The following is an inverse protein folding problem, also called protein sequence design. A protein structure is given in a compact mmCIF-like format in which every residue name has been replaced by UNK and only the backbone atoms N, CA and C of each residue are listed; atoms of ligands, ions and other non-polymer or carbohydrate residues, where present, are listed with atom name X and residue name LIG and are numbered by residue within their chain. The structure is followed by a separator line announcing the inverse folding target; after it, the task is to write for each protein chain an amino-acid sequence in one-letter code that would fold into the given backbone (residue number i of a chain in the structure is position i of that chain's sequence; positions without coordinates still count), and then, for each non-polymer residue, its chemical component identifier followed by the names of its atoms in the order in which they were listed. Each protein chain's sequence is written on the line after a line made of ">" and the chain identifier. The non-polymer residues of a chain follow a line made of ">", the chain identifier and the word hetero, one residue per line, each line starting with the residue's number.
data_IF_958228177974
#
_entry.id   IF_958228177974
#
_cell.length_a   1.000
_cell.length_b   1.000
_cell.length_c   1.000
_cell.angle_alpha   90.00
_cell.angle_beta   90.00
_cell.angle_gamma   90.00
#
_symmetry.space_group_name_H-M   'P 1'
#
loop_
_entity.id
_entity.type
_entity.pdbx_description
1 polymer ?
#
# COMPACT_ATOMS: atom_id res chain seq x y z
N UNK A 1 -18.52 25.47 -23.40
CA UNK A 1 -18.38 24.59 -23.18
C UNK A 1 -16.99 23.74 -22.51
N UNK A 2 -16.58 23.31 -21.18
CA UNK A 2 -15.16 22.91 -20.78
C UNK A 2 -15.55 21.56 -20.89
N UNK A 3 -14.82 20.92 -21.76
CA UNK A 3 -14.40 19.75 -21.77
C UNK A 3 -14.18 18.74 -20.15
N UNK A 4 -15.31 18.14 -20.09
CA UNK A 4 -14.88 17.39 -18.57
C UNK A 4 -13.40 16.64 -18.89
N UNK A 5 -12.72 16.54 -18.51
CA UNK A 5 -11.07 16.27 -17.74
C UNK A 5 -11.75 14.73 -17.93
N UNK A 6 -11.52 13.29 -18.14
CA UNK A 6 -12.01 12.20 -17.46
C UNK A 6 -10.73 12.08 -16.97
N UNK A 7 -11.14 11.68 -15.41
CA UNK A 7 -10.36 11.49 -14.57
C UNK A 7 -9.51 10.46 -14.76
N UNK A 8 -8.15 10.44 -14.72
CA UNK A 8 -7.22 9.41 -14.87
C UNK A 8 -7.14 8.42 -13.97
N UNK A 9 -8.15 7.03 -14.34
CA UNK A 9 -8.44 5.96 -13.39
C UNK A 9 -6.87 5.44 -12.74
N UNK A 10 -6.99 5.76 -11.68
CA UNK A 10 -5.76 4.99 -10.69
C UNK A 10 -5.53 3.69 -11.15
N UNK A 11 -4.52 3.34 -11.65
CA UNK A 11 -3.94 2.13 -12.03
C UNK A 11 -3.67 1.20 -10.74
N UNK A 12 -4.39 -0.15 -10.56
CA UNK A 12 -3.57 -1.26 -9.76
C UNK A 12 -2.73 -2.17 -10.68
N UNK A 13 -1.81 -2.85 -9.86
CA UNK A 13 -1.25 -4.22 -10.84
C UNK A 13 -1.70 -5.06 -10.59
N UNK A 14 -1.88 -6.10 -11.57
CA UNK A 14 -2.78 -7.10 -11.93
C UNK A 14 -1.95 -8.31 -11.08
N UNK A 15 -2.83 -9.47 -10.84
CA UNK A 15 -2.35 -10.62 -9.70
C UNK A 15 -1.18 -11.20 -10.35
N UNK A 16 -1.22 -11.18 -11.82
CA UNK A 16 0.67 -11.60 -12.59
C UNK A 16 1.20 -10.73 -12.35
N UNK A 17 1.31 -9.55 -12.42
CA UNK A 17 2.20 -8.45 -12.28
C UNK A 17 2.74 -8.53 -10.43
N UNK A 18 2.07 -8.43 -9.15
CA UNK A 18 1.82 -8.91 -7.97
C UNK A 18 3.18 -10.28 -7.79
N UNK A 19 2.24 -11.09 -8.45
CA UNK A 19 3.07 -12.51 -7.85
C UNK A 19 4.53 -12.33 -8.80
N UNK A 20 4.85 -12.02 -10.22
CA UNK A 20 6.23 -11.52 -10.43
C UNK A 20 7.18 -10.70 -9.30
N UNK A 21 6.30 -9.68 -9.01
CA UNK A 21 7.25 -8.79 -8.41
C UNK A 21 7.91 -9.68 -6.85
N UNK A 22 6.73 -10.09 -6.49
CA UNK A 22 6.92 -10.82 -5.08
C UNK A 22 8.14 -11.81 -5.48
N UNK A 23 8.22 -12.10 -6.49
CA UNK A 23 9.31 -13.25 -7.24
C UNK A 23 10.73 -12.95 -7.09
N UNK A 24 10.29 -11.62 -8.30
CA UNK A 24 11.99 -11.35 -9.31
C UNK A 24 12.47 -10.39 -8.13
N UNK A 25 11.73 -9.19 -7.57
CA UNK A 25 12.40 -8.27 -6.52
C UNK A 25 13.72 -8.62 -5.76
N UNK A 26 14.66 -8.34 -5.76
CA UNK A 26 15.82 -8.36 -4.71
C UNK A 26 15.51 -8.08 -3.31
N UNK A 27 16.22 -9.14 -2.36
CA UNK A 27 16.00 -8.81 -0.64
C UNK A 27 17.16 -7.88 -0.32
N UNK A 28 16.58 -6.67 -1.10
CA UNK A 28 17.62 -5.53 -0.66
C UNK A 28 16.52 -4.47 -0.39
N UNK A 29 16.72 -2.97 -0.05
CA UNK A 29 15.66 -2.61 0.94
C UNK A 29 14.70 -1.92 -0.02
N UNK A 30 14.96 -1.67 -0.99
CA UNK A 30 13.50 -1.00 -1.83
C UNK A 30 13.20 -2.87 -2.24
N UNK A 31 13.61 -3.40 -2.82
CA UNK A 31 12.37 -5.04 -2.96
C UNK A 31 11.59 -5.06 -2.49
N UNK A 32 12.10 -5.31 -0.52
CA UNK A 32 11.60 -5.80 0.80
C UNK A 32 10.44 -4.23 0.89
N UNK A 33 10.96 -3.11 0.69
CA UNK A 33 9.37 -2.19 0.63
C UNK A 33 8.45 -2.49 -0.48
N UNK A 34 8.98 -2.79 -1.36
CA UNK A 34 7.86 -2.89 -2.77
C UNK A 34 6.84 -3.97 -1.99
N UNK A 35 7.49 -5.43 -1.63
CA UNK A 35 6.63 -6.44 -1.06
C UNK A 35 5.96 -6.10 0.12
N UNK A 36 6.05 -5.43 0.76
CA UNK A 36 5.47 -4.59 2.61
C UNK A 36 4.45 -3.94 1.68
N UNK A 37 4.56 -2.64 0.96
CA UNK A 37 3.34 -1.55 0.25
C UNK A 37 2.02 -2.81 -0.33
N UNK A 38 2.61 -3.81 -1.22
CA UNK A 38 2.00 -4.65 -1.65
C UNK A 38 1.31 -5.50 -0.89
N UNK A 39 1.20 -6.11 0.14
CA UNK A 39 1.40 -6.69 1.01
C UNK A 39 0.11 -5.90 2.31
N UNK A 40 0.32 -4.87 2.41
CA UNK A 40 0.02 -4.15 3.50
C UNK A 40 -0.73 -2.60 3.37
N UNK A 41 -1.02 -2.48 2.09
CA UNK A 41 -1.47 -1.12 1.80
C UNK A 41 -1.14 0.03 2.50
N UNK A 42 -0.27 0.45 2.98
CA UNK A 42 0.25 1.34 3.97
C UNK A 42 0.64 1.99 2.29
N UNK A 43 0.75 3.47 3.56
CA UNK A 43 1.10 5.01 2.64
C UNK A 43 2.89 4.77 2.00
N UNK A 44 2.89 5.23 1.33
CA UNK A 44 4.30 5.86 0.88
C UNK A 44 5.36 6.72 1.95
N UNK A 45 4.58 7.50 2.19
CA UNK A 45 5.12 8.41 3.37
C UNK A 45 4.75 7.75 4.47
N UNK A 46 3.94 7.34 5.15
CA UNK A 46 4.16 6.16 6.42
C UNK A 46 5.60 5.06 6.56
N UNK A 47 5.58 4.22 5.31
CA UNK A 47 6.85 3.62 4.74
C UNK A 47 7.95 4.57 5.40
N UNK A 48 7.68 5.76 4.84
CA UNK A 48 9.46 6.47 5.11
C UNK A 48 9.56 7.35 6.19
N UNK A 49 8.51 7.30 7.01
CA UNK A 49 8.25 7.69 8.35
C UNK A 49 8.94 6.39 9.40
N UNK A 50 8.96 5.23 8.61
CA UNK A 50 8.91 4.39 9.68
C UNK A 50 9.87 3.64 10.18
N UNK A 51 9.89 3.60 11.58
CA UNK A 51 11.38 3.27 12.60
C UNK A 51 10.56 1.88 12.57
N UNK A 52 12.09 1.61 13.09
CA UNK A 52 12.52 -0.48 13.17
C UNK A 52 11.27 -0.85 14.93
N UNK A 53 11.27 0.35 15.65
CA UNK A 53 10.82 0.25 17.18
C UNK A 53 9.06 0.24 16.69
N UNK A 54 8.55 0.57 15.22
CA UNK A 54 7.25 0.30 15.38
C UNK A 54 6.90 -0.92 14.37
N UNK A 55 7.82 -1.43 13.77
CA UNK A 55 7.74 -3.38 13.67
C UNK A 55 7.80 -4.11 14.81
N UNK A 56 6.60 -4.86 14.87
CA UNK A 56 7.12 -6.52 15.97
C UNK A 56 7.81 -7.29 15.33
N UNK A 57 8.62 -7.45 16.54
CA UNK A 57 10.13 -8.80 16.54
C UNK A 57 9.57 -9.66 15.57
N UNK A 58 8.40 -10.27 15.32
CA UNK A 58 8.12 -10.95 14.56
C UNK A 58 7.82 -11.03 13.05
N UNK A 59 7.85 -9.31 12.74
CA UNK A 59 7.47 -8.78 11.83
C UNK A 59 5.76 -8.48 11.68
N UNK A 60 4.75 -9.36 12.50
CA UNK A 60 3.31 -9.45 12.70
C UNK A 60 2.55 -8.05 12.67
N UNK A 61 2.91 -7.00 12.76
CA UNK A 61 2.17 -5.97 12.96
C UNK A 61 3.64 -4.74 13.04
N UNK A 62 2.64 -3.34 12.03
CA UNK A 62 3.27 -2.37 12.34
C UNK A 62 2.44 -1.19 12.45
N UNK A 63 3.25 -0.33 13.61
CA UNK A 63 2.29 0.79 13.89
C UNK A 63 2.68 1.73 13.32
N UNK A 64 0.94 2.31 12.69
CA UNK A 64 1.50 3.51 12.04
C UNK A 64 1.46 4.43 13.02
N UNK A 65 1.87 5.45 13.39
CA UNK A 65 1.92 6.64 14.57
C UNK A 65 2.54 8.07 13.36
N UNK A 66 3.48 7.35 12.57
CA UNK A 66 3.52 9.29 11.47
C UNK A 66 3.68 8.98 10.19
N UNK A 67 3.79 10.06 9.32
CA UNK A 67 4.29 10.28 7.99
C UNK A 67 4.93 11.26 7.66
N UNK A 68 5.71 10.98 6.91
CA UNK A 68 6.41 12.26 6.00
C UNK A 68 5.58 13.54 5.48
N UNK A 69 5.99 14.49 5.80
CA UNK A 69 5.53 15.71 5.29
C UNK A 69 6.41 16.25 4.12
N UNK A 70 6.02 16.89 3.55
CA UNK A 70 7.35 17.57 2.65
C UNK A 70 6.70 19.35 2.74
N UNK A 71 7.21 20.28 3.28
CA UNK A 71 6.85 21.62 3.11
C UNK A 71 8.17 22.41 2.44
N UNK A 72 7.38 22.75 1.27
CA UNK A 72 8.57 24.17 0.69
C UNK A 72 10.00 23.27 0.29
N UNK A 73 10.05 22.10 0.11
CA UNK A 73 10.82 21.11 -0.18
C UNK A 73 11.57 20.63 0.40
N UNK A 74 11.27 21.20 2.10
CA UNK A 74 11.80 20.24 3.13
C UNK A 74 11.10 18.84 3.67
N UNK A 75 11.72 18.01 3.70
CA UNK A 75 11.02 16.84 4.46
C UNK A 75 10.89 17.05 6.15
N UNK A 76 10.05 16.69 6.21
CA UNK A 76 9.55 16.69 7.75
C UNK A 76 8.89 15.68 8.16
N UNK A 77 8.87 15.24 9.59
CA UNK A 77 7.69 14.33 10.18
C UNK A 77 6.81 14.97 10.83
N UNK A 78 5.57 14.15 10.98
CA UNK A 78 4.23 14.87 11.26
C UNK A 78 3.60 13.51 11.39
N UNK A 79 2.34 13.76 12.56
CA UNK A 79 1.10 13.19 12.93
C UNK A 79 0.47 13.21 11.30
N UNK A 80 -0.02 12.12 11.19
CA UNK A 80 -0.63 11.53 9.95
C UNK A 80 -1.98 12.70 9.87
N UNK A 81 -2.17 12.82 9.00
CA UNK A 81 -3.46 13.99 8.43
C UNK A 81 -5.01 13.46 9.05
N UNK A 82 -5.09 12.46 9.88
CA UNK A 82 -6.27 12.15 10.88
C UNK A 82 -6.22 11.69 12.28
N UNK A 83 -6.31 11.65 13.24
CA UNK A 83 -6.88 10.41 14.05
C UNK A 83 -6.74 9.04 13.60
N UNK A 84 -7.69 8.95 12.67
CA UNK A 84 -8.09 7.49 11.60
C UNK A 84 -7.24 7.20 11.22
N UNK A 85 -5.56 7.68 11.26
CA UNK A 85 -4.57 7.12 10.58
C UNK A 85 -3.33 6.95 11.35
N UNK A 86 -3.58 7.13 12.67
CA UNK A 86 -2.81 6.23 13.61
C UNK A 86 -3.39 4.95 13.58
N UNK A 87 -2.91 3.94 13.25
CA UNK A 87 -3.40 2.89 13.04
C UNK A 87 -2.57 1.75 13.31
N UNK A 88 -2.32 0.38 13.68
CA UNK A 88 -1.59 -0.94 13.72
C UNK A 88 -2.05 -1.91 12.34
N UNK A 89 -1.26 -2.06 11.53
CA UNK A 89 -1.47 -3.12 10.07
C UNK A 89 -0.94 -4.11 10.58
N UNK A 90 -2.08 -5.61 9.96
CA UNK A 90 -1.33 -6.33 10.50
C UNK A 90 -0.91 -7.18 9.10
N UNK A 91 0.26 -7.46 9.09
CA UNK A 91 1.38 -8.09 7.97
C UNK A 91 0.85 -9.94 7.60
N UNK A 92 0.87 -9.85 6.48
CA UNK A 92 0.20 -11.35 5.79
C UNK A 92 2.03 -12.23 5.93
N UNK A 93 1.60 -13.47 6.09
CA UNK A 93 2.54 -14.32 6.67
C UNK A 93 3.39 -14.69 5.58
N UNK A 94 3.18 -14.18 4.54
CA UNK A 94 4.17 -14.42 3.87
C UNK A 94 4.82 -13.27 3.04
N UNK A 95 4.58 -11.64 3.86
CA UNK A 95 5.24 -10.86 3.68
C UNK A 95 5.86 -10.44 5.18
N UNK A 96 5.80 -11.06 6.31
CA UNK A 96 6.28 -10.85 7.80
C UNK A 96 8.12 -10.66 7.56
N UNK A 97 8.91 -11.93 6.56
CA UNK A 97 10.37 -12.06 6.70
C UNK A 97 10.64 -10.44 6.09
N UNK A 98 9.73 -9.63 5.07
CA UNK A 98 10.11 -8.46 5.06
C UNK A 98 10.41 -7.25 5.49
N UNK A 99 9.51 -7.36 6.79
CA UNK A 99 9.20 -6.65 7.66
C UNK A 99 10.15 -6.58 8.88
N UNK A 100 10.40 -8.00 9.16
CA UNK A 100 11.82 -8.22 10.00
C UNK A 100 13.24 -7.75 9.41
N UNK A 101 13.39 -7.95 8.03
CA UNK A 101 14.52 -7.70 7.23
C UNK A 101 14.99 -6.12 7.27
N UNK A 102 13.33 -5.80 7.20
CA UNK A 102 13.31 -4.12 7.29
C UNK A 102 13.83 -3.17 8.99
N UNK A 103 13.19 -4.01 9.51
CA UNK A 103 13.37 -4.14 11.11
C UNK A 103 14.77 -3.55 11.72
N UNK A 104 15.65 -4.72 10.69
CA UNK A 104 16.79 -5.19 11.20
C UNK A 104 18.07 -3.81 10.52
N UNK A 105 17.83 -2.73 11.29
CA UNK A 105 18.51 -1.61 10.74
C UNK A 105 18.91 -0.70 11.86
N UNK A 106 20.35 -0.14 11.96
CA UNK A 106 20.71 0.35 13.00
C UNK A 106 20.41 1.61 12.47
N UNK A 107 19.65 2.28 11.68
CA UNK A 107 19.20 3.84 11.06
C UNK A 107 18.18 4.16 11.92
N UNK A 108 17.98 5.28 12.25
CA UNK A 108 16.65 5.75 13.15
C UNK A 108 15.41 5.44 12.09
N UNK A 109 15.51 5.42 10.80
CA UNK A 109 14.27 5.50 10.00
C UNK A 109 14.45 4.05 9.01
N UNK A 110 13.34 3.40 8.57
CA UNK A 110 13.51 1.92 7.84
C UNK A 110 14.15 2.56 6.16
N UNK A 111 13.70 4.06 5.78
CA UNK A 111 14.58 4.81 4.94
C UNK A 111 14.39 6.01 5.25
N UNK A 112 16.04 5.93 6.13
CA UNK A 112 17.17 7.20 6.16
C UNK A 112 17.67 7.68 5.40
N UNK A 113 18.08 9.48 5.05
CA UNK A 113 19.03 9.78 4.60
C UNK A 113 20.50 9.97 5.01
N UNK A 114 21.20 9.50 4.50
CA UNK A 114 22.37 9.19 4.99
C UNK A 114 23.24 10.72 5.12
N UNK A 115 22.18 11.36 4.55
CA UNK A 115 23.06 13.21 4.47
C UNK A 115 22.48 13.68 5.70
N UNK A 116 21.31 13.38 6.32
CA UNK A 116 21.01 14.54 7.26
C UNK A 116 19.68 14.00 8.37
N UNK A 117 20.43 12.21 8.28
CA UNK A 117 19.69 11.28 9.46
C UNK A 117 18.16 11.56 9.77
N UNK A 118 17.19 12.38 8.50
CA UNK A 118 16.18 12.58 8.28
C UNK A 118 15.21 11.22 7.50
N UNK A 119 14.33 11.26 7.27
CA UNK A 119 13.52 10.17 6.41
C UNK A 119 13.88 10.13 4.71
N UNK A 120 14.08 9.74 4.06
CA UNK A 120 14.37 10.03 2.70
C UNK A 120 13.45 10.75 1.58
N UNK A 121 13.75 11.86 0.90
CA UNK A 121 12.76 12.46 0.52
C UNK A 121 12.02 11.55 -0.92
N UNK A 122 10.61 12.06 -0.38
CA UNK A 122 9.59 10.83 -1.26
C UNK A 122 10.03 11.00 -3.09
N UNK A 123 10.53 12.15 -3.59
CA UNK A 123 10.78 12.26 -4.97
C UNK A 123 12.09 10.63 -5.50
N UNK A 124 13.18 11.05 -4.08
CA UNK A 124 13.91 10.16 -4.64
C UNK A 124 13.66 8.72 -4.42
N UNK A 125 12.71 8.33 -3.39
CA UNK A 125 12.38 7.10 -3.61
C UNK A 125 11.19 6.54 -4.24
N UNK A 126 10.59 7.34 -4.95
CA UNK A 126 9.87 7.20 -6.43
C UNK A 126 10.71 6.89 -7.17
N UNK A 127 12.19 7.78 -7.14
CA UNK A 127 13.19 7.47 -8.88
C UNK A 127 13.38 6.07 -8.40
N UNK A 128 13.85 5.53 -7.12
CA UNK A 128 14.47 4.60 -7.24
C UNK A 128 13.19 3.25 -7.16
N UNK A 129 12.03 3.33 -6.86
CA UNK A 129 10.99 2.58 -6.84
C UNK A 129 10.40 2.51 -8.10
N UNK A 130 10.82 3.61 -9.61
CA UNK A 130 10.68 3.33 -10.73
C UNK A 130 11.58 2.51 -11.55
N UNK A 131 12.92 2.81 -11.53
CA UNK A 131 14.14 1.76 -11.25
C UNK A 131 13.86 0.52 -11.37
N UNK A 132 13.71 0.06 -9.61
CA UNK A 132 13.76 -1.47 -9.56
C UNK A 132 12.63 -2.11 -10.28
N UNK A 133 11.42 -1.36 -10.65
CA UNK A 133 9.90 -1.75 -11.80
C UNK A 133 10.63 -2.38 -12.97
N UNK A 134 11.57 -1.41 -13.48
CA UNK A 134 12.40 -1.37 -14.49
C UNK A 134 13.29 -2.76 -14.57
N UNK A 135 13.91 -2.68 -13.81
CA UNK A 135 14.56 -4.02 -13.50
C UNK A 135 14.22 -5.08 -13.27
N UNK A 136 12.78 -5.38 -12.70
CA UNK A 136 12.11 -6.40 -12.40
C UNK A 136 11.71 -6.64 -13.76
N UNK A 137 11.50 -6.22 -15.41
CA UNK A 137 10.34 -6.30 -16.08
C UNK A 137 9.73 -6.78 -16.44
N UNK A 138 8.58 -7.12 -17.48
CA UNK A 138 6.93 -7.55 -17.36
C UNK A 138 6.00 -7.02 -16.27
N UNK A 139 6.35 -5.36 -16.01
CA UNK A 139 5.36 -4.87 -15.61
C UNK A 139 5.19 -3.56 -15.50
N UNK A 140 3.88 -3.01 -15.30
CA UNK A 140 4.03 -1.86 -15.60
C UNK A 140 4.49 -0.85 -15.04
N UNK A 141 4.73 0.41 -15.03
CA UNK A 141 5.97 1.40 -14.37
C UNK A 141 4.53 2.31 -13.90
N UNK A 142 3.65 1.43 -12.46
CA UNK A 142 3.15 2.53 -12.03
C UNK A 142 3.83 3.19 -10.86
N UNK A 143 3.30 3.93 -9.75
CA UNK A 143 3.84 4.67 -8.51
C UNK A 143 3.77 3.99 -7.79
N UNK A 144 4.24 4.32 -6.38
CA UNK A 144 4.15 3.52 -4.93
C UNK A 144 2.86 3.51 -4.16
N UNK A 145 1.86 4.32 -4.99
CA UNK A 145 0.50 4.54 -4.33
C UNK A 145 -0.03 3.90 -4.90
N UNK A 146 0.04 2.95 -6.27
CA UNK A 146 -0.78 2.17 -7.12
C UNK A 146 -0.03 0.35 -5.96
N UNK A 147 0.97 0.60 -5.09
CA UNK A 147 0.61 -0.60 -4.89
C UNK A 147 -0.87 -0.70 -3.26
N UNK A 148 -0.99 0.53 -2.81
CA UNK A 148 -2.21 0.24 -2.14
C UNK A 148 -3.47 0.32 -2.69
N UNK A 149 -3.52 0.61 -4.26
CA UNK A 149 -4.40 0.65 -4.93
C UNK A 149 -4.99 -1.04 -5.12
N UNK A 150 -3.90 -1.55 -5.38
CA UNK A 150 -3.77 -3.23 -5.89
C UNK A 150 -4.31 -4.44 -4.48
N UNK A 151 -3.62 -3.51 -3.07
CA UNK A 151 -4.07 -4.25 -2.09
C UNK A 151 -5.63 -3.86 -1.85
N UNK A 152 -5.91 -2.68 -1.88
CA UNK A 152 -7.18 -2.41 -1.89
C UNK A 152 -8.16 -2.96 -3.08
N UNK A 153 -7.98 -3.73 -4.03
CA UNK A 153 -9.18 -3.88 -4.89
C UNK A 153 -8.91 -5.72 -4.77
N UNK A 154 -7.37 -6.19 -4.54
CA UNK A 154 -7.38 -7.59 -4.21
C UNK A 154 -8.10 -7.83 -3.00
N UNK A 155 -8.46 -7.14 -1.57
CA UNK A 155 -9.19 -7.27 -0.42
C UNK A 155 -10.33 -7.16 -1.04
N UNK A 156 -11.15 -6.63 -1.85
CA UNK A 156 -12.24 -6.61 -2.69
C UNK A 156 -12.61 -7.66 -2.91
N UNK A 157 -12.07 -7.83 -4.06
CA UNK A 157 -12.12 -9.55 -4.59
C UNK A 157 -12.26 -10.38 -4.14
N UNK A 158 -11.63 -10.27 -3.30
CA UNK A 158 -11.81 -11.77 -1.71
C UNK A 158 -13.04 -11.68 -1.36
N UNK A 159 -13.75 -10.63 -1.49
CA UNK A 159 -14.96 -10.38 -0.96
C UNK A 159 -15.05 -9.75 0.51
N UNK A 160 -14.02 -8.87 1.17
CA UNK A 160 -13.65 -8.17 2.23
C UNK A 160 -14.69 -7.13 2.35
N UNK A 161 -15.21 -6.35 3.24
CA UNK A 161 -16.40 -5.59 3.88
C UNK A 161 -15.32 -4.37 3.01
N UNK A 162 -15.59 -2.96 3.32
CA UNK A 162 -15.22 -1.48 3.25
C UNK A 162 -14.81 -1.33 3.83
N UNK A 163 -15.38 -1.49 5.30
CA UNK A 163 -14.49 -0.66 6.22
C UNK A 163 -13.79 -1.78 7.31
N UNK A 164 -13.57 -3.20 6.97
CA UNK A 164 -13.02 -3.85 7.37
C UNK A 164 -11.08 -3.11 6.53
N UNK A 165 -11.70 -3.18 5.21
CA UNK A 165 -10.45 -2.64 4.22
C UNK A 165 -10.12 -1.16 4.72
N UNK A 166 -10.90 -0.13 5.32
CA UNK A 166 -10.41 1.32 5.85
C UNK A 166 -10.13 0.98 6.83
N UNK A 167 -10.42 0.11 8.07
CA UNK A 167 -9.78 0.50 9.09
C UNK A 167 -7.92 -0.01 9.09
N UNK A 168 -7.78 -1.39 8.05
CA UNK A 168 -6.62 -1.11 7.94
C UNK A 168 -5.65 -0.30 6.94
N UNK A 169 -6.14 0.06 6.05
CA UNK A 169 -5.64 1.19 5.25
C UNK A 169 -5.45 2.72 5.71
N UNK A 170 -6.69 2.78 6.93
CA UNK A 170 -6.98 4.25 6.99
C UNK A 170 -7.72 5.12 5.74
N UNK A 171 -8.90 5.92 6.68
CA UNK A 171 -9.89 6.35 5.96
C UNK A 171 -9.38 7.40 5.33
N UNK A 172 -8.74 8.02 4.06
CA UNK A 172 -8.90 9.26 3.51
C UNK A 172 -8.84 9.48 2.08
N UNK A 173 -9.33 7.93 1.45
CA UNK A 173 -9.36 8.06 -0.21
C UNK A 173 -10.85 7.95 -0.81
N UNK A 174 -11.90 9.51 -0.69
CA UNK A 174 -13.27 9.09 -1.28
C UNK A 174 -13.56 8.54 -2.48
N UNK A 175 -12.07 8.36 -3.06
CA UNK A 175 -12.20 7.81 -4.43
C UNK A 175 -12.33 6.00 -4.63
N UNK A 176 -11.87 5.59 -3.53
CA UNK A 176 -12.07 4.05 -3.59
C UNK A 176 -14.01 3.80 -3.04
N UNK A 177 -14.37 4.53 -2.47
CA UNK A 177 -16.49 4.47 -2.49
C UNK A 177 -16.96 4.25 -3.60
N UNK A 178 -16.92 4.75 -5.15
CA UNK A 178 -17.15 5.07 -6.51
C UNK A 178 -16.60 3.44 -7.25
N UNK A 179 -15.17 3.49 -7.38
CA UNK A 179 -14.87 1.64 -7.15
C UNK A 179 -15.72 0.64 -6.51
N UNK A 180 -15.59 0.91 -5.45
CA UNK A 180 -16.15 0.09 -4.27
C UNK A 180 -17.80 -0.21 -4.57
N UNK A 181 -18.75 0.65 -4.72
CA UNK A 181 -19.79 0.67 -5.76
C UNK A 181 -20.25 -0.44 -6.12
N UNK A 182 -19.61 0.13 -7.60
CA UNK A 182 -19.63 -1.53 -8.83
C UNK A 182 -19.25 -2.84 -8.26
N UNK A 183 -18.31 -2.91 -7.59
CA UNK A 183 -17.66 -4.35 -7.54
C UNK A 183 -19.06 -4.29 -5.98
N UNK A 184 -19.55 -4.13 -4.99
CA UNK A 184 -20.69 -4.03 -4.33
C UNK A 184 -21.94 -4.76 -5.20
N UNK A 185 -22.46 -4.23 -6.65
CA UNK A 185 -23.52 -4.33 -6.95
C UNK A 185 -23.20 -5.75 -7.50
N UNK A 186 -21.80 -5.84 -8.16
CA UNK A 186 -21.85 -7.28 -8.84
C UNK A 186 -21.85 -8.75 -7.79
N UNK A 187 -21.12 -8.47 -6.67
CA UNK A 187 -21.13 -8.95 -5.30
C UNK A 187 -23.02 -9.64 -5.30
N UNK A 188 -23.34 -8.55 -4.43
CA UNK A 188 -24.99 -8.29 -4.21
C UNK A 188 -25.96 -8.96 -5.42
N UNK A 189 -25.74 -9.00 -6.91
CA UNK A 189 -26.34 -9.62 -8.21
C UNK A 189 -26.25 -11.21 -7.64
N UNK A 190 -25.17 -11.60 -7.76
CA UNK A 190 -24.60 -13.09 -7.77
C UNK A 190 -24.97 -13.79 -6.42
N UNK A 191 -24.74 -12.83 -4.83
CA UNK A 191 -25.65 -13.78 -4.23
C UNK A 191 -27.11 -13.57 -4.00
N UNK A 192 -27.69 -12.87 -4.84
CA UNK A 192 -29.04 -13.07 -4.86
C UNK A 192 -29.52 -13.88 -5.87
N UNK A 193 -28.32 -13.90 -6.75
CA UNK A 193 -28.62 -15.14 -7.68
C UNK A 193 -28.78 -16.70 -6.89
N UNK A 194 -27.36 -16.81 -6.50
CA UNK A 194 -27.26 -17.95 -5.75
C UNK A 194 -28.17 -18.35 -4.37
N UNK A 195 -28.96 -17.21 -3.89
CA UNK A 195 -29.81 -17.20 -2.79
C UNK A 195 -31.20 -17.74 -3.31
N UNK A 196 -31.39 -17.09 -4.95
CA UNK A 196 -32.50 -18.07 -5.91
C UNK A 196 -32.81 -19.40 -6.16
N UNK A 197 -31.26 -19.67 -6.43
CA UNK A 197 -30.87 -21.13 -6.52
C UNK A 197 -31.01 -21.87 -5.56
N UNK A 198 -30.89 -21.74 -4.51
CA UNK A 198 -31.19 -22.51 -3.24
C UNK A 198 -32.72 -22.68 -2.96
N UNK A 199 -33.57 -21.88 -3.47
CA UNK A 199 -35.19 -22.40 -3.14
C UNK A 199 -35.85 -22.55 -4.23
N UNK A 200 -35.06 -22.99 -5.49
CA UNK A 200 -36.01 -23.30 -7.14
C UNK A 200 -35.57 -24.65 -6.81
N UNK A 201 -36.00 -25.63 -5.56
CA UNK A 201 -35.90 -26.93 -5.37
C UNK A 201 -37.48 -27.40 -5.71
#
# INVERSE_FOLDING_TARGET
>A
MRASGTAKRKEAFTTEEVAHLMKVLPDDRMGLSIRLLLGTGMRMQELLALEPQFIEEDGSVIHIRQAVKVVKGTVSIGSPKSKDSIRDIPVPLNVRPCATKLRDTTDQFIWESPKTGLPCNPTHFRDVFRKSLEEAGDVRLLTPHSCRHTYVSQMQALGVDIQTIQSIVGHADTEMTEHYLHVQESIRQSAIQLFSGAFSA
#
